data_IF_695726135988
#
_entry.id   IF_695726135988
#
_cell.length_a   1.000
_cell.length_b   1.000
_cell.length_c   1.000
_cell.angle_alpha   90.00
_cell.angle_beta   90.00
_cell.angle_gamma   90.00
#
_symmetry.space_group_name_H-M   'P 1'
#
loop_
_entity.id
_entity.type
_entity.pdbx_description
1 polymer ?
#
# COMPACT_ATOMS: atom_id res chain seq x y z
N UNK A 1 23.80 -18.70 -3.76
CA UNK A 1 24.25 -19.24 -5.73
C UNK A 1 23.63 -17.76 -6.33
N UNK A 2 24.79 -17.41 -7.15
CA UNK A 2 24.33 -16.27 -7.48
C UNK A 2 23.27 -15.25 -7.75
N UNK A 3 22.11 -16.48 -9.10
CA UNK A 3 20.73 -16.00 -9.04
C UNK A 3 20.20 -15.55 -7.89
N UNK A 4 20.20 -16.23 -6.44
CA UNK A 4 19.69 -15.49 -5.47
C UNK A 4 20.09 -14.27 -4.92
N UNK A 5 21.33 -13.61 -5.12
CA UNK A 5 21.66 -12.57 -5.01
C UNK A 5 21.24 -11.75 -5.52
N UNK A 6 20.94 -11.89 -6.98
CA UNK A 6 20.81 -10.91 -8.37
C UNK A 6 18.86 -10.61 -7.51
N UNK A 7 18.07 -11.43 -7.29
CA UNK A 7 16.56 -11.22 -7.38
C UNK A 7 16.47 -10.78 -5.92
N UNK A 8 17.38 -11.10 -4.83
CA UNK A 8 17.73 -10.18 -3.50
C UNK A 8 17.80 -8.54 -3.86
N UNK A 9 18.90 -8.18 -4.30
CA UNK A 9 19.05 -7.09 -5.36
C UNK A 9 18.30 -5.98 -5.69
N UNK A 10 17.49 -6.97 -7.00
CA UNK A 10 16.33 -6.22 -7.66
C UNK A 10 15.14 -5.80 -6.78
N UNK A 11 14.91 -6.84 -5.73
CA UNK A 11 14.24 -6.43 -5.17
C UNK A 11 13.85 -5.30 -3.89
N UNK A 12 15.34 -5.74 -3.45
CA UNK A 12 15.63 -4.10 -2.78
C UNK A 12 15.73 -2.69 -3.69
N UNK A 13 15.76 -2.69 -5.29
CA UNK A 13 15.40 -2.29 -6.21
C UNK A 13 14.58 -1.47 -5.99
N UNK A 14 13.59 -2.38 -6.43
CA UNK A 14 12.12 -2.42 -7.02
C UNK A 14 11.63 -1.63 -5.29
N UNK A 15 11.39 -2.00 -4.45
CA UNK A 15 11.27 -1.50 -3.17
C UNK A 15 11.69 0.25 -2.96
N UNK A 16 12.34 0.28 -3.24
CA UNK A 16 13.34 2.01 -2.79
C UNK A 16 12.73 2.36 -4.17
N UNK A 17 12.52 1.66 -5.70
CA UNK A 17 11.26 2.46 -6.57
C UNK A 17 9.95 3.33 -6.09
N UNK A 18 9.73 1.95 -5.41
CA UNK A 18 8.26 1.97 -5.11
C UNK A 18 8.35 2.95 -3.97
N UNK A 19 8.83 2.83 -3.22
CA UNK A 19 8.81 3.90 -1.78
C UNK A 19 8.71 5.45 -2.44
N UNK A 20 10.03 5.53 -3.07
CA UNK A 20 10.18 6.98 -3.83
C UNK A 20 9.11 7.64 -4.68
N UNK A 21 8.56 6.92 -5.26
CA UNK A 21 7.47 7.45 -6.45
C UNK A 21 6.22 7.40 -5.41
N UNK A 22 6.51 6.29 -5.00
CA UNK A 22 4.72 6.57 -4.17
C UNK A 22 4.78 7.29 -3.23
N UNK A 23 6.21 7.69 -2.51
CA UNK A 23 5.90 8.64 -1.87
C UNK A 23 6.08 10.31 -2.09
N UNK A 24 6.45 10.43 -3.48
CA UNK A 24 6.55 11.81 -4.23
C UNK A 24 5.10 11.90 -4.21
N UNK A 25 4.30 10.83 -5.09
CA UNK A 25 3.19 11.26 -5.51
C UNK A 25 2.27 11.42 -4.35
N UNK A 26 2.19 10.75 -3.12
CA UNK A 26 2.01 10.96 -2.18
C UNK A 26 1.99 12.35 -1.37
N UNK A 27 3.16 12.79 -1.77
CA UNK A 27 3.94 14.40 -0.74
C UNK A 27 3.21 15.39 -1.59
N UNK A 28 3.13 15.50 -3.05
CA UNK A 28 2.54 15.85 -4.02
C UNK A 28 0.89 16.06 -4.04
N UNK A 29 0.05 15.03 -3.30
CA UNK A 29 -1.19 15.45 -3.01
C UNK A 29 -1.24 15.96 -2.03
N UNK A 30 -0.80 15.39 -0.33
CA UNK A 30 -0.66 16.03 0.78
C UNK A 30 -0.15 17.50 0.64
N UNK A 31 0.36 18.16 -0.43
CA UNK A 31 0.70 19.46 -0.79
C UNK A 31 -0.34 20.21 -1.61
N UNK A 32 -0.96 19.61 -2.35
CA UNK A 32 -2.88 20.02 -3.04
C UNK A 32 -3.17 20.96 -2.33
N UNK A 33 -3.65 21.66 -3.19
CA UNK A 33 -4.95 22.03 -2.29
C UNK A 33 -6.23 21.33 -2.61
N UNK A 34 -7.12 21.35 -1.46
CA UNK A 34 -8.71 20.67 -1.90
C UNK A 34 -9.08 20.67 -2.81
N UNK A 35 -8.91 20.33 -3.41
CA UNK A 35 -9.82 19.99 -4.47
C UNK A 35 -11.12 18.89 -4.73
N UNK A 36 -12.39 18.75 -5.59
CA UNK A 36 -13.25 18.06 -5.75
C UNK A 36 -13.47 16.49 -5.79
N UNK A 37 -13.98 16.62 -4.60
CA UNK A 37 -14.01 15.05 -3.72
C UNK A 37 -14.55 13.64 -4.70
N UNK A 38 -14.14 13.12 -5.72
CA UNK A 38 -15.21 12.09 -6.55
C UNK A 38 -14.54 10.87 -5.84
N UNK A 39 -15.27 9.83 -5.92
CA UNK A 39 -14.49 8.58 -4.68
C UNK A 39 -13.78 8.18 -6.05
N UNK A 40 -13.02 7.30 -5.96
CA UNK A 40 -12.30 5.60 -6.80
C UNK A 40 -12.77 6.25 -7.68
N UNK A 41 -14.23 5.59 -7.92
CA UNK A 41 -15.15 5.01 -9.10
C UNK A 41 -15.50 6.25 -9.73
N UNK A 42 -15.69 7.57 -9.29
CA UNK A 42 -15.55 8.98 -9.75
C UNK A 42 -14.33 8.97 -10.54
N UNK A 43 -13.39 9.05 -10.38
CA UNK A 43 -12.16 9.48 -10.82
C UNK A 43 -12.11 8.39 -12.28
N UNK A 44 -12.15 7.06 -11.98
CA UNK A 44 -12.20 6.54 -13.36
C UNK A 44 -13.36 6.53 -14.26
N UNK A 45 -14.34 6.51 -13.63
CA UNK A 45 -15.50 7.34 -14.43
C UNK A 45 -15.34 8.30 -15.38
N UNK A 46 -14.28 9.53 -14.45
CA UNK A 46 -14.00 11.09 -15.53
C UNK A 46 -12.76 10.89 -16.25
N UNK A 47 -11.87 9.70 -15.97
CA UNK A 47 -10.51 9.20 -17.19
C UNK A 47 -10.95 8.33 -17.82
N UNK A 48 -11.83 7.31 -17.87
CA UNK A 48 -12.74 7.22 -19.26
C UNK A 48 -13.69 7.64 -20.09
N UNK A 49 -14.05 8.91 -19.68
CA UNK A 49 -14.39 10.32 -20.00
C UNK A 49 -13.67 11.06 -20.85
N UNK A 50 -12.60 10.87 -20.47
CA UNK A 50 -11.24 11.38 -21.00
C UNK A 50 -10.68 12.88 -20.25
N UNK A 51 -11.58 13.08 -19.29
CA UNK A 51 -11.09 14.02 -18.51
C UNK A 51 -9.90 13.29 -17.03
N UNK A 52 -8.82 14.16 -17.38
CA UNK A 52 -7.81 13.92 -16.22
C UNK A 52 -8.56 14.61 -14.84
N UNK A 53 -8.36 14.03 -13.89
CA UNK A 53 -8.68 14.94 -12.53
C UNK A 53 -7.47 14.78 -11.87
N UNK A 54 -7.46 15.51 -10.36
CA UNK A 54 -6.25 15.31 -9.89
C UNK A 54 -5.90 14.15 -9.42
N UNK A 55 -7.22 13.54 -8.23
CA UNK A 55 -6.80 12.09 -8.32
C UNK A 55 -7.23 10.92 -9.77
N UNK A 56 -7.38 11.14 -10.44
CA UNK A 56 -6.87 10.81 -11.82
C UNK A 56 -5.23 10.45 -11.83
N UNK A 57 -5.06 11.59 -12.04
CA UNK A 57 -3.24 11.84 -11.65
C UNK A 57 -2.63 10.79 -10.60
N UNK A 58 -2.93 10.62 -9.78
CA UNK A 58 -2.59 9.96 -8.80
C UNK A 58 -2.57 8.47 -8.93
N UNK A 59 -3.75 8.17 -9.16
CA UNK A 59 -4.59 7.12 -9.67
C UNK A 59 -3.32 6.03 -11.12
N UNK A 60 -3.50 6.96 -12.28
CA UNK A 60 -2.66 6.32 -12.86
C UNK A 60 -1.15 6.53 -12.69
N UNK A 61 -0.39 7.78 -11.95
CA UNK A 61 1.05 7.38 -11.62
C UNK A 61 1.40 6.66 -10.52
N UNK A 62 0.48 6.47 -9.19
CA UNK A 62 0.75 5.46 -8.54
C UNK A 62 0.61 3.86 -9.59
N UNK A 63 -0.46 3.48 -10.34
CA UNK A 63 -0.20 2.19 -11.01
C UNK A 63 0.77 2.17 -12.14
N UNK A 64 1.50 3.06 -12.60
CA UNK A 64 3.01 3.66 -13.06
C UNK A 64 3.83 3.20 -12.15
N UNK A 65 3.86 3.85 -11.07
CA UNK A 65 5.32 3.42 -10.20
C UNK A 65 4.78 1.66 -9.60
N UNK A 66 3.83 1.29 -9.90
CA UNK A 66 3.54 -0.12 -9.18
C UNK A 66 3.78 -0.78 -10.47
N UNK A 67 3.86 -0.40 -11.84
CA UNK A 67 3.57 -1.59 -13.05
C UNK A 67 5.71 -1.48 -13.32
N UNK A 68 6.43 -0.17 -12.78
CA UNK A 68 8.08 -0.13 -13.11
C UNK A 68 8.47 -0.97 -11.70
N UNK A 69 8.18 -1.19 -10.62
CA UNK A 69 8.59 -1.97 -9.39
C UNK A 69 8.27 -3.45 -9.47
N UNK A 70 7.46 -3.82 -10.33
CA UNK A 70 6.87 -5.24 -10.31
C UNK A 70 7.92 -5.81 -11.47
N UNK A 71 8.05 -4.60 -12.41
CA UNK A 71 8.88 -4.99 -13.53
C UNK A 71 10.23 -5.49 -13.13
N UNK A 72 10.78 -4.71 -12.51
CA UNK A 72 11.80 -4.41 -12.05
C UNK A 72 12.00 -5.78 -11.34
N UNK A 73 11.56 -5.94 -10.38
CA UNK A 73 11.02 -7.07 -9.64
C UNK A 73 11.38 -8.57 -9.89
N UNK A 74 10.64 -8.59 -10.99
CA UNK A 74 10.33 -9.97 -11.41
C UNK A 74 10.53 -10.16 -12.76
N UNK A 75 11.60 -9.47 -13.31
CA UNK A 75 12.31 -9.92 -14.90
C UNK A 75 11.65 -9.71 -15.76
N UNK A 76 12.32 -10.28 -17.29
CA UNK A 76 11.43 -10.28 -18.65
C UNK A 76 10.53 -11.46 -18.76
N UNK A 77 10.73 -12.18 -18.08
CA UNK A 77 10.16 -13.31 -18.31
C UNK A 77 8.27 -13.39 -18.34
N UNK A 78 7.91 -12.42 -17.20
CA UNK A 78 6.43 -12.26 -17.14
C UNK A 78 5.35 -12.42 -18.29
N UNK A 79 4.12 -13.09 -18.10
CA UNK A 79 3.32 -12.71 -18.94
C UNK A 79 2.79 -11.36 -18.85
N UNK A 80 2.01 -10.64 -19.83
CA UNK A 80 1.42 -9.13 -19.46
C UNK A 80 0.41 -9.45 -18.49
N UNK A 81 -0.09 -10.40 -18.43
CA UNK A 81 -1.20 -10.29 -17.51
C UNK A 81 -1.50 -10.45 -15.93
N UNK A 82 0.10 -10.86 -15.94
CA UNK A 82 0.76 -11.06 -14.35
C UNK A 82 1.35 -10.16 -13.97
N UNK A 83 2.33 -9.46 -15.28
CA UNK A 83 2.78 -8.09 -14.87
C UNK A 83 1.64 -7.19 -14.88
N UNK A 84 0.30 -6.88 -15.11
CA UNK A 84 -0.85 -6.23 -14.90
C UNK A 84 -1.35 -6.46 -14.00
N UNK A 85 -1.18 -7.99 -13.49
CA UNK A 85 -2.24 -8.50 -12.19
C UNK A 85 -1.07 -7.85 -10.71
N UNK A 86 0.17 -8.50 -10.96
CA UNK A 86 0.69 -7.93 -10.03
C UNK A 86 1.03 -6.33 -9.62
N UNK A 87 1.17 -5.74 -10.73
CA UNK A 87 1.33 -4.30 -11.06
C UNK A 87 -0.19 -3.54 -9.92
N UNK A 88 -1.35 -4.16 -10.42
CA UNK A 88 -2.45 -4.14 -9.94
C UNK A 88 -2.53 -4.04 -8.17
N UNK A 89 -2.54 -5.60 -8.05
CA UNK A 89 -1.55 -5.85 -6.57
C UNK A 89 -1.08 -4.33 -5.34
N UNK A 90 0.25 -4.17 -6.40
CA UNK A 90 0.72 -3.33 -5.16
C UNK A 90 -0.01 -1.69 -5.42
N UNK A 91 -0.69 -1.62 -6.20
CA UNK A 91 -1.30 -0.22 -6.75
C UNK A 91 -2.55 -0.12 -5.66
N UNK A 92 -3.40 -1.23 -5.56
CA UNK A 92 -4.27 -1.25 -4.39
C UNK A 92 -4.04 -1.42 -3.39
N UNK A 93 -3.15 -2.51 -3.34
CA UNK A 93 -2.41 -1.98 -1.53
C UNK A 93 -2.33 -0.82 -1.29
N UNK A 94 -1.42 -0.18 -2.05
CA UNK A 94 -1.26 0.97 -2.04
C UNK A 94 -2.16 2.12 -1.34
N UNK A 95 -3.37 1.92 -2.23
CA UNK A 95 -4.65 3.06 -1.85
C UNK A 95 -5.06 2.27 -0.69
N UNK A 96 -5.05 0.76 -0.36
CA UNK A 96 -5.79 0.35 0.71
C UNK A 96 -4.61 1.46 2.17
N UNK A 97 -3.72 0.96 1.96
CA UNK A 97 -2.88 1.95 2.92
C UNK A 97 -3.22 3.39 2.81
N UNK A 98 -3.47 4.14 2.31
CA UNK A 98 -4.35 5.33 2.17
C UNK A 98 -5.80 5.39 2.85
N UNK A 99 -6.28 4.70 2.74
CA UNK A 99 -8.20 3.75 2.79
C UNK A 99 -7.91 4.15 4.51
N UNK A 100 -6.76 3.61 5.06
CA UNK A 100 -6.83 3.04 6.52
C UNK A 100 -6.11 4.23 7.00
N UNK A 101 -5.40 5.55 6.37
CA UNK A 101 -4.99 6.29 7.26
C UNK A 101 -6.18 7.57 7.69
N UNK A 102 -7.29 7.01 8.43
CA UNK A 102 -8.13 8.19 8.73
C UNK A 102 -8.42 8.01 10.22
N UNK A 103 -7.35 7.58 10.76
CA UNK A 103 -7.45 7.60 12.12
C UNK A 103 -5.71 7.18 12.91
N UNK A 104 -5.72 8.29 14.29
CA UNK A 104 -3.96 7.96 14.78
C UNK A 104 -3.50 6.76 14.61
N UNK A 105 -2.65 6.36 13.97
CA UNK A 105 -1.50 5.39 14.20
C UNK A 105 -2.40 3.89 13.14
N UNK A 106 -3.43 3.72 12.52
CA UNK A 106 -3.74 3.41 11.93
C UNK A 106 -3.38 2.19 10.55
N UNK A 107 -2.93 3.30 9.93
CA UNK A 107 -2.31 3.25 8.54
C UNK A 107 -0.87 2.08 9.01
N UNK A 108 0.12 2.56 10.25
CA UNK A 108 1.01 1.82 11.04
C UNK A 108 0.61 0.38 11.06
N UNK A 109 0.29 0.09 12.47
CA UNK A 109 -0.52 -1.13 12.78
C UNK A 109 -1.66 -1.59 11.65
N UNK A 110 -2.07 -1.45 11.24
CA UNK A 110 -2.49 -1.88 9.73
C UNK A 110 -1.13 -2.60 8.16
N UNK A 111 -0.49 -1.57 8.33
CA UNK A 111 0.97 -2.44 7.80
C UNK A 111 1.89 -3.09 8.72
N UNK A 112 2.22 -2.55 10.04
CA UNK A 112 2.92 -3.73 10.75
C UNK A 112 1.70 -5.37 10.85
N UNK A 113 1.00 -5.39 10.80
CA UNK A 113 0.38 -6.70 11.15
C UNK A 113 0.26 -7.38 9.92
N UNK A 114 -0.20 -6.66 8.70
CA UNK A 114 0.13 -7.00 7.75
C UNK A 114 1.62 -7.91 7.22
N UNK A 115 2.30 -6.82 7.31
CA UNK A 115 4.00 -7.23 6.84
C UNK A 115 3.99 -8.56 8.03
N UNK A 116 3.89 -8.77 9.09
CA UNK A 116 3.96 -9.52 10.47
C UNK A 116 3.25 -11.25 9.50
N UNK A 117 2.93 -11.13 8.91
CA UNK A 117 1.65 -12.13 8.63
C UNK A 117 2.34 -12.59 7.26
N UNK A 118 2.67 -11.87 6.44
CA UNK A 118 3.30 -12.09 4.89
C UNK A 118 4.63 -12.47 5.89
N UNK A 119 5.36 -11.96 6.78
CA UNK A 119 7.20 -12.33 7.40
C UNK A 119 6.93 -14.12 7.64
N UNK A 120 5.60 -14.27 8.49
CA UNK A 120 5.32 -15.44 8.91
C UNK A 120 4.88 -16.47 7.69
N UNK A 121 4.18 -16.32 7.19
CA UNK A 121 3.83 -17.09 6.11
C UNK A 121 4.79 -17.61 5.12
N UNK A 122 6.02 -16.64 5.20
CA UNK A 122 7.32 -16.95 3.76
C UNK A 122 8.37 -17.12 5.11
N UNK A 123 8.08 -17.81 6.41
CA UNK A 123 9.80 -17.96 6.76
C UNK A 123 10.02 -16.67 7.62
N UNK A 124 10.34 -15.45 7.17
CA UNK A 124 11.21 -14.80 7.21
C UNK A 124 12.23 -14.42 5.75
N UNK A 125 11.54 -14.78 4.68
CA UNK A 125 12.17 -14.95 3.30
C UNK A 125 13.10 -13.60 3.23
N UNK A 126 14.71 -13.69 2.80
CA UNK A 126 15.59 -12.62 2.80
C UNK A 126 15.10 -11.39 1.54
N UNK A 127 14.04 -11.90 0.68
CA UNK A 127 14.02 -10.85 -0.16
C UNK A 127 13.13 -10.14 -0.12
N UNK A 128 12.30 -10.02 1.35
CA UNK A 128 11.54 -9.06 2.36
C UNK A 128 12.23 -7.71 2.89
N UNK A 129 14.11 -8.37 3.66
CA UNK A 129 14.30 -7.15 3.80
C UNK A 129 14.29 -5.50 3.13
N UNK A 130 13.92 -5.94 2.21
CA UNK A 130 13.77 -4.11 1.61
C UNK A 130 12.41 -3.57 2.37
N UNK A 131 11.42 -4.36 2.24
CA UNK A 131 10.32 -4.01 2.92
C UNK A 131 9.86 -4.17 3.99
N UNK A 132 10.58 -4.50 4.85
CA UNK A 132 10.96 -4.67 6.69
C UNK A 132 11.80 -3.06 7.07
N UNK A 133 12.67 -2.67 6.36
CA UNK A 133 13.52 -1.78 6.81
C UNK A 133 12.16 0.04 6.35
N UNK A 134 11.24 -0.24 5.93
CA UNK A 134 10.32 0.57 5.16
C UNK A 134 9.35 1.03 6.26
N UNK A 135 8.57 -0.84 6.49
CA UNK A 135 7.39 -0.63 7.60
C UNK A 135 8.36 -0.84 9.01
N UNK A 136 9.90 -1.06 9.13
CA UNK A 136 10.54 -0.15 10.21
C UNK A 136 10.71 0.68 10.65
N UNK A 137 10.88 1.88 9.81
CA UNK A 137 10.95 3.23 9.68
C UNK A 137 9.78 3.95 9.85
N UNK A 138 8.57 3.17 8.98
CA UNK A 138 6.64 3.64 9.68
C UNK A 138 6.40 3.05 11.38
N UNK A 139 7.37 2.00 11.49
CA UNK A 139 7.04 1.56 12.99
C UNK A 139 7.76 2.53 14.26
N UNK A 140 8.95 3.65 14.03
CA UNK A 140 9.64 4.41 14.49
C UNK A 140 8.59 5.61 14.94
N UNK A 141 8.03 6.03 13.67
CA UNK A 141 6.61 6.83 14.03
C UNK A 141 5.76 6.58 14.31
N UNK A 142 5.42 5.49 14.67
CA UNK A 142 4.15 4.82 15.65
C UNK A 142 3.03 5.68 16.71
N UNK A 143 4.06 5.91 17.50
CA UNK A 143 4.08 6.44 18.97
C UNK A 143 3.66 8.36 18.57
N UNK A 144 4.17 8.73 18.13
CA UNK A 144 3.95 10.41 17.37
C UNK A 144 2.81 10.20 16.35
N UNK A 145 2.56 9.58 15.75
CA UNK A 145 1.49 9.32 14.76
C UNK A 145 0.23 9.08 16.12
N UNK A 146 0.27 7.85 16.58
CA UNK A 146 -0.77 7.60 17.70
C UNK A 146 -1.15 8.72 18.79
N UNK A 147 0.19 9.96 18.86
CA UNK A 147 -0.35 11.06 19.78
C UNK A 147 -0.35 12.40 19.14
N UNK A 148 -0.79 11.75 17.83
CA UNK A 148 -1.09 12.99 16.91
C UNK A 148 -0.34 14.00 16.61
N UNK A 149 1.32 13.68 16.82
CA UNK A 149 2.25 14.76 16.15
C UNK A 149 2.60 14.67 15.65
N UNK A 150 2.34 14.01 14.52
CA UNK A 150 2.69 14.17 13.19
C UNK A 150 1.59 12.67 12.39
N UNK A 151 1.27 13.34 11.41
CA UNK A 151 0.59 12.21 10.34
C UNK A 151 1.00 12.08 9.51
N UNK A 152 1.20 9.93 8.88
CA UNK A 152 1.71 9.48 8.20
C UNK A 152 1.32 10.20 6.97
N UNK A 153 0.07 10.58 6.61
CA UNK A 153 -0.46 11.28 5.04
C UNK A 153 -0.45 10.39 4.25
N UNK A 154 -1.47 11.16 2.89
CA UNK A 154 -0.60 9.68 1.77
C UNK A 154 0.84 10.22 1.26
N UNK A 155 1.79 10.27 1.47
CA UNK A 155 3.17 10.30 1.44
C UNK A 155 3.83 9.06 2.37
N UNK A 156 3.32 8.70 3.25
CA UNK A 156 3.79 7.42 4.27
C UNK A 156 2.75 6.31 4.06
N UNK A 157 1.56 6.22 3.66
CA UNK A 157 0.59 5.48 4.28
C UNK A 157 0.46 5.10 2.41
N UNK A 158 0.63 5.41 1.71
CA UNK A 158 0.15 4.93 0.21
C UNK A 158 1.55 4.03 -0.19
N UNK A 159 3.21 4.53 0.53
CA UNK A 159 4.18 3.70 0.45
C UNK A 159 4.10 2.30 1.55
N UNK A 160 3.79 2.64 1.84
CA UNK A 160 3.46 1.42 3.56
C UNK A 160 2.64 0.50 3.07
N UNK A 161 1.46 0.95 2.03
CA UNK A 161 0.87 -0.58 1.68
C UNK A 161 1.47 -0.67 0.12
N UNK A 162 2.26 0.24 0.01
CA UNK A 162 2.74 -0.70 -1.64
C UNK A 162 3.98 -1.65 -1.61
N UNK A 163 4.90 -1.12 -0.37
CA UNK A 163 5.80 -2.27 0.01
C UNK A 163 5.48 -3.03 0.14
N UNK A 164 3.98 -3.17 1.02
CA UNK A 164 3.52 -4.78 1.94
C UNK A 164 3.51 -5.64 0.74
N UNK A 165 2.50 -4.55 -0.31
CA UNK A 165 2.08 -5.32 -1.28
C UNK A 165 2.66 -5.89 -2.88
N UNK A 166 4.16 -5.25 -2.65
CA UNK A 166 5.33 -6.03 -3.84
C UNK A 166 6.06 -6.98 -2.74
N UNK A 167 6.23 -6.84 -1.24
CA UNK A 167 6.47 -8.01 -0.20
C UNK A 167 5.78 -9.59 -0.73
N UNK A 168 4.57 -9.09 -1.04
CA UNK A 168 3.83 -10.23 -1.34
C UNK A 168 4.21 -10.87 -2.64
N UNK A 169 4.17 -9.71 -4.11
CA UNK A 169 4.88 -10.04 -5.40
C UNK A 169 5.96 -10.76 -5.17
N UNK A 170 7.29 -10.48 -4.21
CA UNK A 170 8.27 -10.99 -4.09
C UNK A 170 8.45 -12.36 -3.49
N UNK A 171 7.62 -12.54 -2.66
CA UNK A 171 7.54 -13.88 -1.74
C UNK A 171 6.56 -14.81 -1.72
N UNK A 172 5.87 -14.52 -2.66
CA UNK A 172 4.50 -15.34 -2.53
C UNK A 172 4.63 -16.04 -4.13
N UNK A 173 3.37 -17.21 -3.68
CA UNK A 173 2.81 -17.91 -5.09
C UNK A 173 2.25 -17.47 -5.59
N UNK A 174 2.20 -17.50 -7.54
CA UNK A 174 0.69 -16.78 -7.83
C UNK A 174 -0.23 -17.15 -8.02
N UNK A 175 -0.31 -18.20 -7.02
CA UNK A 175 -1.82 -18.42 -6.16
C UNK A 175 -2.30 -17.54 -5.41
N UNK A 176 -1.13 -17.65 -4.39
CA UNK A 176 -1.21 -16.63 -3.07
C UNK A 176 -1.38 -15.31 -3.94
N UNK A 177 -0.70 -14.74 -4.67
CA UNK A 177 -0.76 -13.42 -4.93
C UNK A 177 -2.68 -13.08 -5.97
N UNK A 178 -2.73 -13.92 -6.58
CA UNK A 178 -4.37 -13.82 -7.12
C UNK A 178 -5.30 -13.53 -5.87
N UNK A 179 -5.19 -14.50 -4.69
CA UNK A 179 -6.13 -14.23 -3.49
C UNK A 179 -6.13 -12.85 -3.03
N UNK A 180 -5.15 -12.57 -2.84
CA UNK A 180 -4.18 -11.21 -2.30
C UNK A 180 -5.22 -10.68 -3.01
N UNK A 181 -4.63 -10.18 -4.67
CA UNK A 181 -5.25 -9.63 -5.54
C UNK A 181 -6.93 -9.20 -5.18
N UNK A 182 -7.59 -10.67 -4.77
CA UNK A 182 -9.31 -10.50 -5.09
C UNK A 182 -9.41 -9.83 -3.58
N UNK A 183 -8.57 -10.10 -2.91
CA UNK A 183 -9.03 -9.07 -1.45
C UNK A 183 -9.11 -7.49 -1.63
N UNK A 184 -7.81 -7.32 -2.28
CA UNK A 184 -7.92 -6.05 -2.35
C UNK A 184 -8.39 -5.22 -2.76
N UNK A 185 -8.97 -6.05 -4.02
CA UNK A 185 -10.21 -5.62 -4.84
C UNK A 185 -11.09 -5.49 -4.08
N UNK A 186 -11.52 -6.79 -3.63
CA UNK A 186 -13.08 -6.41 -2.51
C UNK A 186 -13.20 -5.30 -1.48
N UNK A 187 -11.73 -5.20 -0.64
CA UNK A 187 -11.82 -4.23 0.17
C UNK A 187 -12.00 -2.67 -0.64
N UNK A 188 -11.27 -2.51 -2.07
CA UNK A 188 -11.54 -1.18 -2.73
C UNK A 188 -12.46 -0.56 -3.05
N UNK A 189 -13.05 -1.80 -3.59
CA UNK A 189 -14.84 -1.52 -3.65
C UNK A 189 -15.77 -1.61 -2.18
N UNK A 190 -15.63 -2.38 -1.53
CA UNK A 190 -16.21 -2.13 -0.10
C UNK A 190 -15.59 -0.94 0.41
N UNK A 191 -15.04 -0.22 0.44
CA UNK A 191 -14.62 1.50 1.09
C UNK A 191 -15.31 2.17 0.11
N UNK A 192 -15.91 2.25 -1.12
CA UNK A 192 -16.70 3.14 -1.68
C UNK A 192 -18.03 3.26 -1.04
N UNK A 193 -18.97 2.49 -0.59
CA UNK A 193 -20.29 1.98 0.13
C UNK A 193 -20.21 2.21 1.33
N UNK A 194 -19.01 1.57 2.71
CA UNK A 194 -18.66 1.77 3.37
C UNK A 194 -17.15 2.24 4.37
N UNK A 195 -17.09 2.82 4.66
CA UNK A 195 -16.26 3.86 5.38
C UNK A 195 -15.53 2.58 6.49
N UNK A 196 -14.49 2.33 6.66
CA UNK A 196 -13.57 1.06 7.41
C UNK A 196 -13.62 1.63 8.51
N UNK A 197 -13.43 3.19 9.20
CA UNK A 197 -13.44 3.93 10.09
C UNK A 197 -15.11 3.29 11.04
N UNK A 198 -16.05 3.40 10.08
CA UNK A 198 -17.48 3.01 11.02
C UNK A 198 -17.75 1.11 11.05
N UNK A 199 -16.84 0.58 10.30
CA UNK A 199 -16.85 -0.70 10.43
C UNK A 199 -15.88 -1.54 11.42
N UNK A 200 -15.06 -0.71 11.80
CA UNK A 200 -13.92 -0.63 12.82
C UNK A 200 -14.98 -0.40 14.07
N UNK A 201 -15.39 0.98 14.34
CA UNK A 201 -16.05 1.20 15.26
C UNK A 201 -17.19 0.49 16.26
N UNK A 202 -17.73 -0.11 14.83
CA UNK A 202 -18.80 -1.24 15.03
C UNK A 202 -18.61 -2.24 15.79
N UNK A 203 -16.86 -3.07 15.71
CA UNK A 203 -16.66 -4.24 15.97
C UNK A 203 -15.65 -3.75 17.47
N UNK A 204 -16.59 -4.59 18.72
CA UNK A 204 -15.14 -4.20 19.80
C UNK A 204 -13.92 -4.88 19.78
N UNK A 205 -13.47 -5.81 19.18
CA UNK A 205 -12.14 -5.93 19.39
C UNK A 205 -11.43 -4.79 18.24
N UNK A 206 -12.35 -5.01 17.32
CA UNK A 206 -11.41 -4.44 16.02
C UNK A 206 -10.99 -2.90 16.54
N UNK A 207 -12.08 -2.11 17.32
CA UNK A 207 -12.26 -0.90 17.84
C UNK A 207 -10.98 -0.38 19.00
N UNK A 208 -11.19 -1.88 19.49
CA UNK A 208 -9.92 -1.95 20.45
C UNK A 208 -8.50 -1.43 20.56
N UNK A 209 -8.61 -2.50 19.28
CA UNK A 209 -6.82 -2.35 18.60
C UNK A 209 -6.51 -0.99 18.45
N UNK A 210 -7.99 -0.65 17.18
CA UNK A 210 -7.62 0.70 16.41
C UNK A 210 -7.50 2.13 17.84
N UNK A 211 -7.99 1.76 18.69
CA UNK A 211 -7.86 2.91 20.02
C UNK A 211 -6.50 2.66 20.81
N UNK A 212 -5.95 1.31 20.65
CA UNK A 212 -4.61 1.20 21.69
C UNK A 212 -3.72 2.00 21.40
N UNK A 213 -3.26 2.47 22.38
CA UNK A 213 -2.06 3.41 22.12
C UNK A 213 -2.60 5.07 21.96
N UNK A 214 -3.99 5.09 22.19
CA UNK A 214 -3.85 6.20 20.96
C UNK A 214 -4.00 7.79 23.21
N UNK A 215 -3.91 8.90 22.58
CA UNK A 215 -4.34 10.06 23.64
C UNK A 215 -5.49 9.74 24.24
N UNK A 216 -6.19 9.57 25.14
CA UNK A 216 -7.63 9.08 25.55
C UNK A 216 -8.32 11.12 25.45
N UNK A 217 -8.85 11.71 24.82
CA UNK A 217 -9.15 13.24 24.80
C UNK A 217 -10.94 12.71 24.56
#
# INVERSE_FOLDING_TARGET
>A
GVGGENAISQGRVAVVVAALGMGLLGALDDLAAPGEDRGFAGHLRALAGGRLTAGGIKLVGGAGVALVAVAIASGPDLSIGQLLGDAALVALAANLGNLFDRGPGRAIKVGLASFLVLALATTGAVVLTGAAVVVGAAAALLVDDLHERLMLGDTGANVLGAVVGLGVVLACSPGTRLVVLVVLVALNLASEVVSFSRVIDAVPPLRALDRAGRLHR
#
